data_IF_179903324970
#
_entry.id   IF_179903324970
#
_cell.length_a   1.000
_cell.length_b   1.000
_cell.length_c   1.000
_cell.angle_alpha   90.00
_cell.angle_beta   90.00
_cell.angle_gamma   90.00
#
_symmetry.space_group_name_H-M   'P 1'
#
loop_
_entity.id
_entity.type
_entity.pdbx_description
1 polymer ?
#
# COMPACT_ATOMS: atom_id res chain seq x y z
N UNK A 1 -8.44 20.55 26.81
CA UNK A 1 -8.98 20.33 25.15
C UNK A 1 -10.55 19.48 25.42
N UNK A 2 -11.15 19.78 24.50
CA UNK A 2 -11.62 19.02 24.30
C UNK A 2 -11.84 18.14 22.75
N UNK A 3 -12.88 17.22 22.20
CA UNK A 3 -12.52 16.16 21.62
C UNK A 3 -11.96 17.16 19.81
N UNK A 4 -12.93 18.12 19.51
CA UNK A 4 -12.76 19.17 18.67
C UNK A 4 -11.58 19.99 18.87
N UNK A 5 -11.22 19.71 19.88
CA UNK A 5 -9.57 21.14 19.67
C UNK A 5 -8.17 20.04 19.48
N UNK A 6 -8.32 18.81 19.91
CA UNK A 6 -7.60 17.83 19.48
C UNK A 6 -7.38 17.69 18.26
N UNK A 7 -8.81 17.29 17.39
CA UNK A 7 -8.73 17.07 15.77
C UNK A 7 -8.48 18.28 15.70
N UNK A 8 -8.62 19.80 15.47
CA UNK A 8 -8.28 21.08 15.05
C UNK A 8 -6.18 20.81 15.33
N UNK A 9 -5.76 20.89 16.37
CA UNK A 9 -4.43 20.20 16.50
C UNK A 9 -3.72 19.52 15.98
N UNK A 10 -4.04 18.47 15.86
CA UNK A 10 -3.66 17.53 14.43
C UNK A 10 -3.68 18.14 13.15
N UNK A 11 -5.00 18.80 12.71
CA UNK A 11 -4.69 19.03 11.18
C UNK A 11 -3.79 20.30 11.15
N UNK A 12 -3.52 21.32 12.19
CA UNK A 12 -2.37 22.07 12.36
C UNK A 12 -1.45 21.74 12.51
N UNK A 13 -0.93 20.54 13.09
CA UNK A 13 0.68 19.68 13.21
C UNK A 13 0.58 18.85 11.47
N UNK A 14 -0.38 18.34 11.19
CA UNK A 14 -0.31 17.77 9.90
C UNK A 14 0.45 18.92 8.27
N UNK A 15 -0.48 20.34 8.78
CA UNK A 15 -0.06 21.46 8.43
C UNK A 15 1.45 21.74 8.42
N UNK A 16 1.96 21.60 9.60
CA UNK A 16 3.73 21.79 9.21
C UNK A 16 4.20 20.55 8.97
N UNK A 17 3.94 19.42 8.62
CA UNK A 17 4.30 17.73 8.33
C UNK A 17 4.82 17.19 9.67
N UNK A 18 4.48 17.77 11.08
CA UNK A 18 4.60 16.97 11.97
C UNK A 18 3.50 15.89 12.35
N UNK A 19 3.92 14.95 11.40
CA UNK A 19 3.48 13.61 11.54
C UNK A 19 2.92 12.92 13.12
N UNK A 20 3.83 12.93 13.94
CA UNK A 20 4.19 12.68 15.23
C UNK A 20 3.22 13.49 16.32
N UNK A 21 3.45 14.52 16.03
CA UNK A 21 2.70 15.33 17.14
C UNK A 21 1.37 15.30 16.66
N UNK A 22 0.65 15.76 14.66
CA UNK A 22 -0.61 15.08 14.60
C UNK A 22 -1.58 13.86 14.85
N UNK A 23 -0.61 12.50 14.84
CA UNK A 23 -0.86 11.16 15.66
C UNK A 23 -1.00 11.35 17.28
N UNK A 24 -0.35 11.94 18.27
CA UNK A 24 -0.99 12.29 19.50
C UNK A 24 -1.95 13.10 19.49
N UNK A 25 -2.24 13.96 18.87
CA UNK A 25 -3.26 14.63 18.65
C UNK A 25 -4.70 14.29 18.70
N UNK A 26 -4.63 13.30 17.49
CA UNK A 26 -5.58 12.27 17.07
C UNK A 26 -5.96 11.19 17.98
N UNK A 27 -4.46 10.42 18.33
CA UNK A 27 -5.14 9.59 19.89
C UNK A 27 -6.07 10.06 21.00
N UNK A 28 -5.66 11.38 21.26
CA UNK A 28 -6.43 12.50 22.50
C UNK A 28 -7.81 12.41 21.69
N UNK A 29 -7.90 12.86 20.93
CA UNK A 29 -9.13 13.39 20.07
C UNK A 29 -10.30 11.98 20.61
N UNK A 30 -9.53 10.87 19.84
CA UNK A 30 -10.13 9.25 19.74
C UNK A 30 -10.65 8.61 21.39
N UNK A 31 -9.58 8.78 22.19
CA UNK A 31 -10.21 9.15 24.14
C UNK A 31 -10.65 9.79 24.23
N UNK A 32 -10.92 10.87 24.23
CA UNK A 32 -12.39 11.66 23.97
C UNK A 32 -13.79 11.26 23.82
N UNK A 33 -13.79 10.89 22.77
CA UNK A 33 -14.58 10.31 21.95
C UNK A 33 -14.42 9.19 21.17
N UNK A 34 -14.63 8.06 21.51
CA UNK A 34 -13.97 6.42 21.31
C UNK A 34 -14.73 6.41 19.91
N UNK A 35 -15.72 6.30 19.68
CA UNK A 35 -17.40 6.31 18.63
C UNK A 35 -16.97 7.37 17.38
N UNK A 36 -16.16 8.53 17.40
CA UNK A 36 -15.73 9.29 16.47
C UNK A 36 -15.09 8.27 15.11
N UNK A 37 -16.13 7.76 14.14
CA UNK A 37 -15.25 6.95 13.10
C UNK A 37 -14.43 7.55 12.34
N UNK A 38 -14.43 9.54 11.95
CA UNK A 38 -13.66 10.26 11.38
C UNK A 38 -12.42 10.11 11.63
N UNK A 39 -12.53 10.49 13.10
CA UNK A 39 -11.20 10.96 13.57
C UNK A 39 -9.99 9.20 13.57
N UNK A 40 -10.79 8.08 13.84
CA UNK A 40 -10.34 6.71 13.29
C UNK A 40 -9.64 6.97 12.12
N UNK A 41 -10.34 7.42 11.44
CA UNK A 41 -10.17 6.91 9.77
C UNK A 41 -9.07 8.36 9.41
N UNK A 42 -8.84 9.00 10.02
CA UNK A 42 -7.85 10.26 9.80
C UNK A 42 -6.84 10.00 10.59
N UNK A 43 -6.48 9.16 12.03
CA UNK A 43 -5.62 8.96 12.61
C UNK A 43 -5.20 7.44 11.51
N UNK A 44 -5.39 6.67 11.25
CA UNK A 44 -5.03 5.80 10.30
C UNK A 44 -3.93 6.37 8.88
N UNK A 45 -4.56 7.87 8.29
CA UNK A 45 -3.90 8.28 7.33
C UNK A 45 -3.10 8.40 7.68
N UNK A 46 -2.90 9.23 8.90
CA UNK A 46 -1.63 9.34 9.61
C UNK A 46 -0.56 8.58 9.67
N UNK A 47 -0.86 7.60 10.78
CA UNK A 47 0.03 6.67 10.89
C UNK A 47 0.31 6.05 9.39
N UNK A 48 -0.71 5.56 8.57
CA UNK A 48 0.17 5.02 7.00
C UNK A 48 1.35 6.24 6.74
N UNK A 49 0.99 7.55 6.54
CA UNK A 49 2.42 8.49 6.14
C UNK A 49 3.60 8.25 7.36
N UNK A 50 3.44 8.09 8.14
CA UNK A 50 4.40 7.91 8.94
C UNK A 50 4.96 6.54 9.00
N UNK A 51 4.51 5.60 8.01
CA UNK A 51 4.84 4.50 7.75
C UNK A 51 4.60 3.05 9.17
N UNK A 52 3.94 3.76 9.88
CA UNK A 52 3.13 2.57 10.78
C UNK A 52 2.38 2.23 10.84
N UNK A 53 2.69 0.98 9.74
CA UNK A 53 1.29 -0.15 8.62
C UNK A 53 0.35 -0.45 10.03
N UNK A 54 0.92 -1.40 10.35
CA UNK A 54 0.30 -1.96 11.21
C UNK A 54 -1.12 -1.02 12.54
N UNK A 55 -0.33 -0.01 12.25
CA UNK A 55 -1.59 1.10 13.51
C UNK A 55 -2.45 1.52 12.60
N UNK A 56 -1.72 2.11 11.02
CA UNK A 56 -3.41 2.33 10.62
C UNK A 56 -4.20 1.22 10.12
N UNK A 57 -4.07 0.16 9.82
CA UNK A 57 -4.48 -0.83 9.63
C UNK A 57 -5.57 -0.96 10.92
N UNK A 58 -5.41 -0.65 12.34
CA UNK A 58 -5.82 -1.39 13.88
C UNK A 58 -6.90 0.32 13.22
N UNK A 59 -6.74 1.25 13.18
CA UNK A 59 -7.88 2.22 13.13
C UNK A 59 -8.62 2.61 11.88
N UNK A 60 -8.15 2.00 10.78
CA UNK A 60 -9.17 2.27 9.93
C UNK A 60 -10.00 0.99 9.89
N UNK A 61 -9.79 0.09 10.60
CA UNK A 61 -10.85 -1.42 10.51
C UNK A 61 -11.72 -1.38 11.26
N UNK A 62 -11.25 0.16 12.71
CA UNK A 62 -12.18 0.30 13.61
C UNK A 62 -13.24 1.51 13.39
N UNK A 63 -12.77 2.44 12.08
CA UNK A 63 -13.54 3.32 11.53
C UNK A 63 -14.43 2.57 10.77
N UNK A 64 -14.31 1.76 10.21
CA UNK A 64 -15.03 0.93 8.96
C UNK A 64 -16.26 -0.03 10.04
N UNK A 65 -15.55 -0.22 11.21
CA UNK A 65 -16.85 -0.70 11.85
C UNK A 65 -17.30 -0.35 13.02
N UNK A 66 -17.33 1.14 13.37
CA UNK A 66 -18.20 2.59 13.99
C UNK A 66 -19.27 2.71 12.78
N UNK A 67 -18.40 2.54 11.29
CA UNK A 67 -19.35 3.21 10.64
C UNK A 67 -19.18 2.74 9.19
N UNK A 68 -19.98 2.23 9.17
CA UNK A 68 -19.77 1.30 7.17
C UNK A 68 -20.59 1.83 6.49
N UNK A 69 -21.34 3.22 6.83
CA UNK A 69 -21.69 3.47 5.35
C UNK A 69 -20.98 4.53 4.81
N UNK A 70 -19.62 4.84 4.85
CA UNK A 70 -18.69 5.60 4.00
C UNK A 70 -17.85 4.27 3.02
N UNK A 71 -18.10 4.93 2.11
CA UNK A 71 -17.28 3.59 1.01
C UNK A 71 -16.27 3.97 1.28
N UNK A 72 -15.24 4.97 1.67
CA UNK A 72 -13.67 5.85 1.65
C UNK A 72 -13.21 4.91 2.81
N UNK A 73 -13.94 4.41 4.14
CA UNK A 73 -13.43 3.86 4.84
C UNK A 73 -12.70 2.29 4.43
N UNK A 74 -13.77 1.17 3.90
CA UNK A 74 -13.80 0.34 2.88
C UNK A 74 -12.87 0.04 2.07
N UNK A 75 -12.61 1.36 1.01
CA UNK A 75 -11.31 1.49 0.33
C UNK A 75 -10.14 1.98 0.97
N UNK A 76 -10.20 2.56 1.77
CA UNK A 76 -8.47 3.03 2.27
C UNK A 76 -8.54 2.00 3.20
N UNK A 77 -9.24 0.87 3.79
CA UNK A 77 -8.72 -0.32 4.62
C UNK A 77 -8.20 -1.39 3.75
N UNK A 78 -8.80 -1.36 2.26
CA UNK A 78 -8.43 -2.02 1.65
C UNK A 78 -7.23 -1.90 1.05
N UNK A 79 -6.62 -0.67 0.69
CA UNK A 79 -5.65 -0.01 0.35
C UNK A 79 -4.37 -0.39 0.86
N UNK A 80 -4.68 -0.19 2.68
CA UNK A 80 -3.69 -0.43 3.67
C UNK A 80 -2.72 -1.81 3.33
N UNK A 81 -4.49 -2.67 3.11
CA UNK A 81 -4.23 -4.51 3.45
C UNK A 81 -3.49 -5.03 1.65
N UNK A 82 -3.44 -4.15 0.89
CA UNK A 82 -2.93 -4.05 -0.35
C UNK A 82 -1.57 -4.09 -0.20
N UNK A 83 -1.55 -3.01 0.87
CA UNK A 83 0.42 -2.43 1.14
C UNK A 83 0.84 -3.28 1.79
N UNK A 84 0.19 -4.09 2.42
CA UNK A 84 0.70 -5.10 3.59
C UNK A 84 1.05 -6.05 2.77
N UNK A 85 0.43 -6.53 1.85
CA UNK A 85 0.74 -7.77 0.76
C UNK A 85 1.57 -7.46 0.19
N UNK A 86 1.84 -6.19 -0.10
CA UNK A 86 3.04 -5.93 -1.01
C UNK A 86 4.38 -5.61 -0.41
N UNK A 87 4.29 -5.31 0.83
CA UNK A 87 5.57 -5.31 1.89
C UNK A 87 6.25 -6.43 1.86
N UNK A 88 5.14 -8.06 2.39
CA UNK A 88 5.38 -8.65 2.40
C UNK A 88 6.04 -9.73 1.63
N UNK A 89 5.25 -9.49 0.51
CA UNK A 89 5.89 -10.26 -1.14
C UNK A 89 7.12 -9.17 -1.32
N UNK A 90 7.31 -8.14 -1.02
CA UNK A 90 8.83 -7.70 -1.30
C UNK A 90 9.93 -8.30 -0.39
N UNK A 91 9.51 -8.92 0.63
CA UNK A 91 10.64 -9.36 2.11
C UNK A 91 10.76 -10.53 1.47
N UNK A 92 9.70 -11.11 1.15
CA UNK A 92 10.06 -12.76 0.53
C UNK A 92 10.82 -12.97 -1.04
N UNK A 93 10.19 -11.88 -1.66
CA UNK A 93 12.07 -11.59 -2.62
C UNK A 93 12.60 -11.39 -2.24
N UNK A 94 13.01 -10.06 -1.38
CA UNK A 94 14.72 -9.69 -0.91
C UNK A 94 15.68 -10.85 -0.08
N UNK A 95 14.40 -11.85 0.32
CA UNK A 95 15.28 -12.74 1.43
C UNK A 95 15.93 -13.93 0.26
N UNK A 96 16.88 -14.22 0.41
CA UNK A 96 17.92 -15.01 -0.95
C UNK A 96 17.81 -16.39 0.10
N UNK A 97 17.47 -16.50 0.98
CA UNK A 97 17.16 -17.97 1.59
C UNK A 97 17.02 -18.92 0.54
N UNK A 98 17.58 -19.34 -0.33
CA UNK A 98 17.18 -20.09 -1.75
C UNK A 98 17.03 -21.68 -1.06
N UNK A 99 15.71 -21.79 -1.05
CA UNK A 99 15.32 -23.41 -0.50
C UNK A 99 14.27 -24.01 0.20
N UNK A 100 13.61 -23.04 1.13
CA UNK A 100 12.45 -23.38 1.81
C UNK A 100 11.35 -22.47 1.51
N UNK A 101 11.12 -21.73 0.25
CA UNK A 101 10.01 -20.87 0.17
C UNK A 101 9.48 -21.16 -0.75
N UNK A 102 8.25 -21.18 -1.22
CA UNK A 102 7.64 -21.63 -2.62
C UNK A 102 7.92 -19.84 -2.88
N UNK A 103 8.44 -20.09 -4.64
CA UNK A 103 8.71 -19.35 -5.63
C UNK A 103 7.70 -18.41 -6.17
N UNK A 104 6.47 -19.00 -5.93
CA UNK A 104 5.18 -18.39 -6.01
C UNK A 104 4.39 -17.99 -5.04
N UNK A 105 4.77 -17.46 -4.06
CA UNK A 105 4.08 -16.85 -2.51
C UNK A 105 4.09 -15.44 -2.91
N UNK A 106 5.31 -15.10 -3.22
CA UNK A 106 4.96 -13.57 -3.79
C UNK A 106 4.07 -12.89 -5.08
N UNK A 107 3.91 -13.71 -5.90
CA UNK A 107 3.00 -13.81 -7.07
C UNK A 107 1.35 -13.85 -6.64
N UNK A 108 1.11 -14.78 -5.61
CA UNK A 108 -0.06 -14.73 -4.55
C UNK A 108 -0.29 -13.76 -4.26
N UNK A 109 0.72 -13.24 -2.99
CA UNK A 109 0.08 -12.07 -2.66
C UNK A 109 0.07 -10.47 -3.29
N UNK A 110 1.00 -10.43 -4.50
CA UNK A 110 0.64 -9.39 -5.37
C UNK A 110 -0.45 -9.51 -5.94
N UNK A 111 -1.06 -10.38 -6.41
CA UNK A 111 -2.14 -10.70 -7.14
C UNK A 111 -3.47 -10.37 -6.24
N UNK A 112 -3.72 -10.82 -4.82
CA UNK A 112 -4.79 -10.41 -3.85
C UNK A 112 -4.22 -8.86 -3.52
N UNK A 113 -2.82 -8.16 -3.67
CA UNK A 113 -2.75 -6.79 -3.20
C UNK A 113 -3.55 -5.97 -4.25
N UNK A 114 -3.47 -6.37 -5.79
CA UNK A 114 -4.18 -6.12 -7.04
C UNK A 114 -5.81 -6.13 -6.88
N UNK A 115 -6.33 -7.18 -5.93
CA UNK A 115 -7.79 -7.36 -6.13
C UNK A 115 -8.81 -6.29 -5.21
N UNK A 116 -7.82 -6.29 -3.71
CA UNK A 116 -7.98 -5.22 -2.92
C UNK A 116 -7.78 -4.13 -3.12
N UNK A 117 -6.90 -3.38 -4.12
CA UNK A 117 -6.94 -2.15 -4.61
C UNK A 117 -6.53 -2.23 -6.21
N UNK A 118 -7.22 -2.10 -6.96
CA UNK A 118 -6.60 -2.22 -8.60
C UNK A 118 -5.87 -0.89 -8.82
N UNK A 119 -5.79 -0.08 -8.49
CA UNK A 119 -5.00 0.98 -8.81
C UNK A 119 -3.65 1.32 -8.37
N UNK A 120 -3.35 0.38 -7.04
CA UNK A 120 -2.20 0.46 -6.44
C UNK A 120 -1.08 -0.17 -7.18
N UNK A 121 -0.55 0.79 -8.55
CA UNK A 121 0.83 0.79 -9.13
C UNK A 121 2.08 -0.11 -8.76
N UNK A 122 2.40 -0.21 -7.12
CA UNK A 122 3.62 -0.68 -7.06
C UNK A 122 3.20 -2.38 -7.00
N UNK A 123 1.75 -2.62 -6.71
CA UNK A 123 1.49 -3.95 -6.96
C UNK A 123 1.76 -4.95 -7.83
N UNK A 124 1.56 -3.97 -8.97
CA UNK A 124 2.09 -4.17 -10.71
C UNK A 124 3.22 -4.82 -10.69
N UNK A 125 4.13 -3.44 -10.29
CA UNK A 125 5.48 -3.35 -10.32
C UNK A 125 6.23 -4.43 -9.99
N UNK A 126 5.65 -5.32 -8.57
CA UNK A 126 6.69 -6.14 -8.00
C UNK A 126 5.65 -7.69 -8.36
N UNK A 127 4.92 -7.35 -8.70
CA UNK A 127 4.03 -8.52 -9.91
C UNK A 127 5.29 -8.39 -11.32
N UNK A 128 5.91 -7.76 -12.05
CA UNK A 128 6.44 -7.89 -12.81
C UNK A 128 7.54 -8.70 -12.56
N UNK A 129 8.41 -7.92 -11.33
CA UNK A 129 9.19 -8.29 -11.02
C UNK A 129 9.78 -9.60 -10.31
N UNK A 130 8.41 -10.09 -9.68
CA UNK A 130 8.76 -11.32 -9.48
C UNK A 130 8.78 -12.86 -10.62
N UNK A 131 7.44 -12.22 -11.36
CA UNK A 131 7.59 -12.88 -12.53
C UNK A 131 8.87 -12.92 -13.67
N UNK A 132 9.51 -11.93 -13.62
CA UNK A 132 10.74 -11.97 -14.49
C UNK A 132 11.87 -12.34 -13.50
N UNK A 133 11.46 -12.75 -12.20
CA UNK A 133 12.72 -13.85 -11.55
C UNK A 133 12.57 -15.12 -11.66
N UNK A 134 11.16 -15.67 -12.07
CA UNK A 134 11.02 -16.79 -12.30
C UNK A 134 10.95 -16.77 -13.60
N UNK A 135 11.49 -16.37 -14.55
CA UNK A 135 12.07 -16.23 -15.76
C UNK A 135 10.34 -16.80 -16.63
N UNK A 136 9.25 -15.88 -16.08
CA UNK A 136 7.86 -15.10 -16.84
C UNK A 136 7.71 -14.02 -17.46
N UNK A 137 8.90 -14.27 -18.73
CA UNK A 137 9.11 -13.03 -18.92
C UNK A 137 7.11 -12.65 -20.21
N UNK A 138 6.66 -13.09 -19.99
CA UNK A 138 5.25 -12.89 -20.81
C UNK A 138 4.40 -11.87 -19.76
N UNK A 139 4.54 -12.70 -18.77
CA UNK A 139 3.29 -12.57 -17.61
C UNK A 139 4.38 -11.33 -17.14
N UNK A 140 5.69 -11.25 -16.81
CA UNK A 140 5.65 -9.77 -16.60
C UNK A 140 6.07 -8.75 -16.97
N UNK A 141 5.65 -9.09 -19.18
CA UNK A 141 5.73 -7.62 -19.16
C UNK A 141 3.86 -7.42 -19.40
N UNK A 142 3.28 -8.63 -19.68
CA UNK A 142 1.67 -8.51 -18.64
C UNK A 142 1.45 -7.18 -17.83
N UNK A 143 1.95 -7.73 -16.35
CA UNK A 143 2.12 -6.57 -15.60
C UNK A 143 2.31 -5.24 -15.39
N UNK A 144 3.86 -4.79 -16.51
CA UNK A 144 4.19 -4.04 -16.52
C UNK A 144 3.13 -2.84 -17.44
N UNK A 145 2.15 -4.10 -18.57
CA UNK A 145 1.65 -2.74 -19.92
C UNK A 145 0.45 -2.23 -18.57
N UNK A 146 -0.11 -3.13 -17.61
CA UNK A 146 -1.14 -2.75 -16.52
C UNK A 146 -0.57 -1.03 -15.71
N UNK A 147 0.69 -1.38 -15.22
CA UNK A 147 0.93 -0.02 -14.79
C UNK A 147 1.32 1.12 -15.42
N UNK A 148 1.94 1.00 -16.87
CA UNK A 148 1.98 1.72 -17.76
C UNK A 148 0.75 2.40 -18.20
N UNK A 149 -0.69 1.78 -17.97
CA UNK A 149 -1.71 2.19 -18.32
C UNK A 149 -2.46 2.38 -17.47
N UNK A 150 -2.43 2.87 -16.56
CA UNK A 150 -2.32 3.73 -14.88
C UNK A 150 -1.92 4.50 -14.74
N UNK A 151 -0.35 4.64 -15.26
CA UNK A 151 0.30 6.06 -14.99
C UNK A 151 1.16 5.90 -16.45
N UNK A 152 0.93 6.60 -17.20
CA UNK A 152 0.82 6.65 -18.81
C UNK A 152 2.39 7.84 -19.40
N UNK A 153 2.48 8.77 -18.25
CA UNK A 153 3.48 9.92 -18.27
C UNK A 153 4.72 9.38 -17.48
N UNK A 154 4.63 8.18 -16.68
CA UNK A 154 5.59 8.09 -15.75
C UNK A 154 6.56 7.03 -17.15
N UNK A 155 8.03 8.02 -16.75
CA UNK A 155 9.09 7.83 -17.35
C UNK A 155 9.81 6.78 -17.01
N UNK A 156 9.50 6.68 -15.66
CA UNK A 156 10.60 5.47 -15.08
C UNK A 156 9.32 4.03 -15.43
N UNK A 157 8.68 3.70 -15.33
CA UNK A 157 7.85 2.36 -15.56
C UNK A 157 8.03 1.99 -17.36
N UNK A 158 8.01 3.19 -18.03
CA UNK A 158 8.77 3.12 -19.52
C UNK A 158 9.89 2.27 -19.61
N UNK A 159 11.14 2.60 -18.75
CA UNK A 159 12.53 2.48 -18.74
C UNK A 159 12.36 1.29 -18.81
N UNK A 160 11.81 0.74 -17.12
CA UNK A 160 11.64 -0.40 -16.99
C UNK A 160 11.19 -1.61 -17.90
N UNK A 161 10.03 -1.31 -18.49
CA UNK A 161 9.53 -2.38 -19.45
C UNK A 161 10.89 -2.68 -20.91
N UNK A 162 11.58 -1.53 -21.17
CA UNK A 162 11.96 -1.37 -21.96
C UNK A 162 13.46 -2.43 -21.82
N UNK A 163 13.72 -2.55 -20.55
CA UNK A 163 15.43 -3.02 -19.76
C UNK A 163 14.54 -4.50 -20.09
N UNK A 164 13.11 -5.01 -19.72
CA UNK A 164 12.81 -6.14 -19.10
C UNK A 164 12.73 -6.90 -20.94
N UNK A 165 12.47 -5.87 -21.59
CA UNK A 165 12.04 -6.35 -23.23
C UNK A 165 13.79 -6.86 -23.49
N UNK A 166 14.50 -6.23 -23.50
CA UNK A 166 16.08 -6.34 -23.96
C UNK A 166 16.54 -7.35 -22.81
N UNK A 167 15.85 -8.07 -21.84
CA UNK A 167 16.73 -9.46 -21.07
C UNK A 167 16.41 -10.59 -22.19
N UNK A 168 14.68 -10.30 -22.39
CA UNK A 168 13.78 -11.39 -22.74
C UNK A 168 14.64 -12.07 -24.51
N UNK A 169 14.97 -10.74 -24.73
CA UNK A 169 15.98 -10.77 -26.60
C UNK A 169 17.09 -11.61 -26.31
N UNK A 170 17.59 -11.38 -25.41
CA UNK A 170 19.14 -11.95 -25.08
C UNK A 170 18.98 -13.67 -24.89
N UNK A 171 17.56 -14.05 -24.36
CA UNK A 171 16.96 -15.23 -24.10
C UNK A 171 16.65 -16.23 -25.62
N UNK A 172 16.48 -15.62 -26.76
CA UNK A 172 16.17 -16.23 -28.18
C UNK A 172 17.05 -16.38 -28.92
N UNK A 173 18.12 -15.82 -28.91
CA UNK A 173 19.38 -16.06 -29.62
C UNK A 173 20.25 -16.61 -29.15
#
# INVERSE_FOLDING_TARGET
MNHNDFVKAAYRSILRSDFAEAIHFFEAAIAASPDDAEVRYRCSITYARSGMLEKALEHALAALKLDNGKPEYRLHLQHLQALQLVQEAKRLLEDETEGTNNPYHPITLLKEAITLDPLYGDAYVWLAIAHSRMNEHLQAIAAMKEVISLHPDDSGLRQLMKDLQKSLQKYIQ
#
